data_IF_516735926762
#
_entry.id   IF_516735926762
#
_cell.length_a   1.000
_cell.length_b   1.000
_cell.length_c   1.000
_cell.angle_alpha   90.00
_cell.angle_beta   90.00
_cell.angle_gamma   90.00
#
_symmetry.space_group_name_H-M   'P 1'
#
loop_
_entity.id
_entity.type
_entity.pdbx_description
1 polymer ?
#
# COMPACT_ATOMS: atom_id res chain seq x y z
N UNK A 1 0.32 6.55 -82.00
CA UNK A 1 0.09 5.19 -81.72
C UNK A 1 -0.25 5.66 -80.06
N UNK A 2 -1.60 5.05 -79.80
CA UNK A 2 -1.95 5.05 -78.29
C UNK A 2 -1.77 3.94 -77.82
N UNK A 3 -1.08 3.80 -76.30
CA UNK A 3 -1.29 2.71 -75.82
C UNK A 3 -2.88 2.85 -75.06
N UNK A 4 -3.04 1.02 -75.28
CA UNK A 4 -4.55 0.78 -74.99
C UNK A 4 -4.17 -0.04 -73.87
N UNK A 5 -4.53 1.10 -72.29
CA UNK A 5 -4.96 -0.06 -71.18
C UNK A 5 -6.23 -1.01 -71.07
N UNK A 6 -5.30 -2.36 -70.95
CA UNK A 6 -6.14 -3.34 -70.63
C UNK A 6 -7.07 -3.13 -69.25
N UNK A 7 -8.21 -2.73 -68.92
CA UNK A 7 -8.45 -3.07 -67.84
C UNK A 7 -9.24 -4.87 -67.58
N UNK A 8 -8.69 -5.34 -66.57
CA UNK A 8 -9.06 -6.74 -66.02
C UNK A 8 -10.46 -6.30 -65.27
N UNK A 9 -11.12 -6.70 -65.41
CA UNK A 9 -13.09 -6.63 -65.40
C UNK A 9 -13.13 -8.44 -64.58
N UNK A 10 -13.03 -8.65 -63.22
CA UNK A 10 -13.18 -10.16 -62.26
C UNK A 10 -14.41 -9.82 -61.76
N UNK A 11 -15.76 -10.25 -62.25
CA UNK A 11 -16.93 -10.48 -62.03
C UNK A 11 -17.62 -9.08 -61.47
N UNK A 12 -17.57 -8.22 -62.80
CA UNK A 12 -18.58 -7.26 -62.71
C UNK A 12 -17.96 -5.79 -61.98
N UNK A 13 -17.12 -5.91 -60.99
CA UNK A 13 -16.72 -4.93 -60.46
C UNK A 13 -15.53 -4.33 -60.78
N UNK A 14 -14.94 -2.93 -61.15
CA UNK A 14 -13.52 -2.66 -61.54
C UNK A 14 -12.90 -2.78 -60.15
N UNK A 15 -11.10 -3.42 -60.05
CA UNK A 15 -10.34 -3.37 -59.63
C UNK A 15 -10.20 -2.02 -58.72
N UNK A 16 -10.11 -0.99 -58.87
CA UNK A 16 -10.77 0.63 -58.82
C UNK A 16 -11.28 0.35 -57.38
N UNK A 17 -12.72 0.60 -58.16
CA UNK A 17 -13.31 0.42 -56.53
C UNK A 17 -13.26 -0.24 -55.70
N UNK A 18 -12.45 -1.86 -55.52
CA UNK A 18 -12.08 -2.74 -54.40
C UNK A 18 -11.25 -1.98 -53.67
N UNK A 19 -10.25 -1.61 -54.36
CA UNK A 19 -9.08 -1.10 -53.48
C UNK A 19 -9.67 0.42 -52.70
N UNK A 20 -10.70 1.42 -53.14
CA UNK A 20 -10.99 2.62 -52.83
C UNK A 20 -11.96 1.51 -51.07
N UNK A 21 -12.67 0.71 -51.29
CA UNK A 21 -13.39 -0.01 -50.49
C UNK A 21 -12.75 -0.59 -49.31
N UNK A 22 -11.54 -0.95 -49.66
CA UNK A 22 -10.42 -1.51 -48.56
C UNK A 22 -10.01 -0.56 -47.92
N UNK A 23 -8.97 0.73 -48.45
CA UNK A 23 -8.75 1.84 -48.32
C UNK A 23 -9.98 2.45 -47.13
N UNK A 24 -10.82 2.63 -47.67
CA UNK A 24 -11.87 3.33 -46.44
C UNK A 24 -12.06 2.69 -45.11
N UNK A 25 -12.42 0.89 -44.85
CA UNK A 25 -12.02 0.56 -44.19
C UNK A 25 -10.91 0.20 -43.14
N UNK A 26 -9.93 0.38 -43.56
CA UNK A 26 -8.65 0.63 -42.88
C UNK A 26 -8.71 2.02 -42.80
N UNK A 27 -9.35 3.17 -43.31
CA UNK A 27 -9.04 4.42 -42.52
C UNK A 27 -9.80 4.66 -41.52
N UNK A 28 -11.00 4.18 -41.85
CA UNK A 28 -11.90 3.99 -40.01
C UNK A 28 -11.80 3.07 -39.10
N UNK A 29 -11.08 1.98 -39.28
CA UNK A 29 -10.52 0.95 -38.32
C UNK A 29 -9.14 1.79 -37.53
N UNK A 30 -7.84 2.71 -38.34
CA UNK A 30 -7.20 3.63 -37.25
C UNK A 30 -8.06 4.87 -37.11
N UNK A 31 -8.86 5.24 -37.48
CA UNK A 31 -9.58 6.41 -36.54
C UNK A 31 -10.03 6.15 -35.35
N UNK A 32 -10.84 4.87 -35.62
CA UNK A 32 -11.48 4.66 -34.43
C UNK A 32 -10.09 3.89 -33.15
N UNK A 33 -9.00 3.31 -33.52
CA UNK A 33 -7.94 3.29 -32.58
C UNK A 33 -7.35 4.40 -32.37
N UNK A 34 -7.62 5.14 -33.14
CA UNK A 34 -6.87 6.67 -32.79
C UNK A 34 -7.76 7.34 -31.78
N UNK A 35 -8.66 7.32 -31.87
CA UNK A 35 -9.53 8.08 -30.75
C UNK A 35 -9.38 6.98 -29.65
N UNK A 36 -9.51 5.44 -29.38
CA UNK A 36 -9.42 4.80 -28.52
C UNK A 36 -8.31 5.00 -27.87
N UNK A 37 -6.99 5.28 -28.83
CA UNK A 37 -5.71 4.94 -27.61
C UNK A 37 -5.56 6.58 -27.19
N UNK A 38 -5.68 7.53 -28.00
CA UNK A 38 -6.04 9.07 -26.92
C UNK A 38 -6.78 8.98 -26.02
N UNK A 39 -8.23 8.23 -26.09
CA UNK A 39 -8.89 8.24 -24.48
C UNK A 39 -8.34 7.69 -23.32
N UNK A 40 -7.53 6.56 -23.99
CA UNK A 40 -6.61 5.48 -22.74
C UNK A 40 -5.50 6.85 -22.23
N UNK A 41 -4.70 7.58 -23.45
CA UNK A 41 -3.57 8.50 -22.78
C UNK A 41 -3.82 10.00 -22.29
N UNK A 42 -5.97 9.97 -22.37
CA UNK A 42 -6.07 10.90 -21.56
C UNK A 42 -6.52 11.03 -20.02
N UNK A 43 -5.93 9.97 -19.57
CA UNK A 43 -5.95 9.57 -17.99
C UNK A 43 -4.88 10.35 -17.35
N UNK A 44 -5.42 11.83 -17.00
CA UNK A 44 -4.55 12.83 -15.97
C UNK A 44 -4.43 12.15 -14.66
N UNK A 45 -2.81 12.28 -14.92
CA UNK A 45 -2.48 12.02 -13.44
C UNK A 45 -2.26 13.13 -13.11
N UNK A 46 -3.10 13.62 -12.29
CA UNK A 46 -3.32 15.06 -11.47
C UNK A 46 -2.23 14.93 -10.48
N UNK A 47 -1.33 15.79 -10.45
CA UNK A 47 -0.17 15.61 -9.39
C UNK A 47 -1.42 16.29 -7.57
N UNK A 48 -0.71 14.91 -7.02
CA UNK A 48 -1.46 15.24 -5.51
C UNK A 48 -0.97 16.70 -5.14
N UNK A 49 -1.68 17.34 -5.59
CA UNK A 49 -1.65 19.19 -4.77
C UNK A 49 -1.86 19.03 -3.37
N UNK A 50 -0.90 19.19 -2.65
CA UNK A 50 -1.25 19.25 -1.21
C UNK A 50 -1.17 20.82 -0.91
N UNK A 51 -2.25 21.55 -1.19
CA UNK A 51 -3.12 22.35 -0.75
C UNK A 51 -4.32 21.91 -0.03
N UNK A 52 -4.59 22.45 1.27
CA UNK A 52 -5.05 22.25 2.16
C UNK A 52 -6.87 22.50 2.06
N UNK A 53 -7.15 21.45 1.36
CA UNK A 53 -8.59 20.98 1.38
C UNK A 53 -8.94 20.37 2.35
N UNK A 54 -9.78 20.94 3.15
CA UNK A 54 -10.02 20.05 4.63
C UNK A 54 -11.47 19.28 4.10
N UNK A 55 -10.90 17.80 3.48
CA UNK A 55 -11.18 16.54 3.30
C UNK A 55 -12.47 16.35 4.17
N UNK A 56 -13.92 16.43 3.38
CA UNK A 56 -14.93 16.57 4.35
C UNK A 56 -15.20 15.05 4.53
N UNK A 57 -14.58 14.17 5.66
CA UNK A 57 -14.50 12.90 6.20
C UNK A 57 -15.89 12.61 5.68
N UNK A 58 -16.14 11.48 4.77
CA UNK A 58 -17.44 10.58 5.16
C UNK A 58 -18.27 10.83 6.19
N UNK A 59 -19.75 10.49 6.40
CA UNK A 59 -20.58 10.97 7.75
C UNK A 59 -20.18 9.89 8.73
N UNK A 60 -19.08 9.85 9.13
CA UNK A 60 -19.12 8.49 10.18
C UNK A 60 -17.20 8.21 10.73
N UNK A 61 -16.80 9.33 10.65
CA UNK A 61 -15.21 9.37 11.02
C UNK A 61 -14.42 8.10 10.58
N UNK A 62 -14.75 7.12 9.93
CA UNK A 62 -13.53 6.31 9.60
C UNK A 62 -12.71 6.14 8.97
N UNK A 63 -11.61 7.23 9.21
CA UNK A 63 -10.77 7.27 8.24
C UNK A 63 -8.90 6.46 9.19
N UNK A 64 -8.96 5.31 8.16
CA UNK A 64 -7.48 4.40 8.33
C UNK A 64 -6.43 5.24 7.54
N UNK A 65 -5.29 5.23 8.65
CA UNK A 65 -3.95 6.07 8.12
C UNK A 65 -3.07 4.72 8.03
N UNK A 66 -3.11 3.93 6.78
CA UNK A 66 -1.97 2.74 6.66
C UNK A 66 -0.82 3.47 6.51
N UNK A 67 -0.09 3.00 7.42
CA UNK A 67 1.56 3.58 7.21
C UNK A 67 2.66 2.22 6.77
N UNK A 68 2.68 2.39 5.49
CA UNK A 68 3.67 0.79 5.23
C UNK A 68 5.20 1.58 5.48
N UNK A 69 6.13 1.03 6.78
CA UNK A 69 7.64 1.14 6.84
C UNK A 69 8.18 1.28 5.97
N UNK A 70 9.25 2.59 5.95
CA UNK A 70 10.63 2.80 5.27
C UNK A 70 9.97 3.05 3.72
N UNK A 71 10.71 3.11 2.66
CA UNK A 71 10.53 3.39 1.30
C UNK A 71 11.82 3.98 0.61
N UNK A 72 11.69 3.45 -0.85
CA UNK A 72 12.79 4.60 -1.25
C UNK A 72 14.67 4.26 -1.23
N UNK A 73 15.05 5.44 -0.51
CA UNK A 73 16.09 4.93 -0.01
C UNK A 73 16.46 4.06 1.45
N UNK A 74 15.09 4.35 1.91
CA UNK A 74 15.31 3.40 3.18
C UNK A 74 14.62 2.00 2.97
N UNK A 75 15.52 1.27 2.84
CA UNK A 75 14.92 -0.37 2.92
C UNK A 75 14.46 -0.97 3.81
N UNK A 76 14.69 -0.35 5.09
CA UNK A 76 14.51 -1.04 6.42
C UNK A 76 15.44 -2.00 6.79
N UNK A 77 14.75 -3.01 7.66
CA UNK A 77 16.22 -4.09 7.68
C UNK A 77 16.28 -5.14 6.34
N UNK A 78 17.17 -5.74 6.46
CA UNK A 78 17.45 -6.88 5.49
C UNK A 78 17.27 -8.10 6.16
N UNK A 79 16.83 -9.04 5.77
CA UNK A 79 16.49 -10.40 6.20
C UNK A 79 17.69 -11.59 5.92
N UNK A 80 18.15 -12.41 6.39
CA UNK A 80 19.03 -13.60 6.15
C UNK A 80 18.84 -14.08 4.87
N UNK A 81 18.38 -13.82 4.49
CA UNK A 81 18.28 -14.45 2.92
C UNK A 81 18.06 -13.19 1.62
N UNK A 82 18.26 -12.20 2.02
CA UNK A 82 17.95 -10.56 1.42
C UNK A 82 17.13 -10.10 1.49
N UNK A 83 16.10 -10.63 1.91
CA UNK A 83 14.54 -9.74 1.82
C UNK A 83 14.59 -8.23 2.23
N UNK A 84 14.23 -7.67 1.62
CA UNK A 84 14.05 -5.94 2.62
C UNK A 84 12.88 -5.65 2.71
N UNK A 85 12.90 -5.12 4.01
CA UNK A 85 11.67 -4.95 4.38
C UNK A 85 10.65 -4.03 3.86
N UNK A 86 11.10 -3.34 3.44
CA UNK A 86 10.11 -2.04 2.62
C UNK A 86 9.09 -2.55 1.79
N UNK A 87 9.44 -3.87 1.08
CA UNK A 87 8.73 -4.19 0.06
C UNK A 87 7.82 -5.40 0.85
N UNK A 88 8.08 -5.96 1.59
CA UNK A 88 6.95 -6.76 2.69
C UNK A 88 5.85 -5.69 2.77
N UNK A 89 6.39 -5.12 3.77
CA UNK A 89 5.28 -3.94 4.67
C UNK A 89 4.48 -3.45 3.26
N UNK A 90 5.15 -2.48 2.23
CA UNK A 90 4.21 -2.38 1.00
C UNK A 90 2.79 -3.17 0.63
N UNK A 91 3.23 -4.58 0.32
CA UNK A 91 2.65 -5.55 0.06
C UNK A 91 1.25 -6.10 0.92
N UNK A 92 1.81 -5.75 2.50
CA UNK A 92 0.78 -6.24 3.17
C UNK A 92 -0.03 -4.94 3.01
N UNK A 93 0.31 -3.84 3.51
CA UNK A 93 -0.21 -2.95 3.85
C UNK A 93 -1.56 -2.65 2.37
N UNK A 94 -1.01 -2.86 1.24
CA UNK A 94 -1.73 -2.93 -0.15
C UNK A 94 -2.99 -3.75 -0.03
N UNK A 95 -2.76 -4.93 0.34
CA UNK A 95 -3.78 -5.87 0.75
C UNK A 95 -4.74 -5.79 2.07
N UNK A 96 -4.20 -4.70 2.73
CA UNK A 96 -4.78 -4.33 3.83
C UNK A 96 -5.66 -2.74 3.72
N UNK A 97 -5.03 -2.33 2.89
CA UNK A 97 -5.72 -1.03 2.38
C UNK A 97 -7.08 -1.86 1.44
N UNK A 98 -7.32 -2.86 0.67
CA UNK A 98 -7.96 -3.11 -0.30
C UNK A 98 -9.25 -3.70 0.65
N UNK A 99 -8.73 -4.62 1.88
CA UNK A 99 -9.52 -5.21 2.45
C UNK A 99 -10.52 -4.04 3.32
N UNK A 100 -10.05 -2.78 3.56
CA UNK A 100 -10.74 -2.01 4.08
C UNK A 100 -11.43 -0.93 3.81
N UNK A 101 -10.77 -0.54 2.80
CA UNK A 101 -12.07 -0.25 1.13
C UNK A 101 -13.38 -0.93 1.04
N UNK A 102 -13.01 -2.61 0.73
CA UNK A 102 -14.38 -3.00 0.73
C UNK A 102 -15.08 -2.95 1.76
N UNK A 103 -14.98 -2.70 2.81
CA UNK A 103 -15.15 -2.97 4.33
C UNK A 103 -16.22 -1.56 4.66
N UNK A 104 -15.83 -0.74 3.70
CA UNK A 104 -16.30 0.67 3.70
C UNK A 104 -15.93 1.60 4.74
N UNK A 105 -14.70 1.79 5.15
CA UNK A 105 -13.68 2.49 5.39
C UNK A 105 -13.03 3.85 4.31
N UNK A 106 -12.61 4.65 4.95
CA UNK A 106 -11.87 5.65 3.71
C UNK A 106 -10.63 5.36 4.05
N UNK A 107 -9.59 4.89 3.49
CA UNK A 107 -8.40 4.52 3.48
C UNK A 107 -7.46 5.34 2.92
N UNK A 108 -6.59 6.22 3.88
CA UNK A 108 -5.13 6.59 2.99
C UNK A 108 -4.03 6.20 3.93
N UNK A 109 -3.29 6.31 2.48
CA UNK A 109 -2.05 5.64 2.79
C UNK A 109 -0.31 6.81 2.62
N UNK A 110 0.32 6.45 3.86
CA UNK A 110 1.72 7.21 3.67
C UNK A 110 2.10 7.07 2.63
N UNK A 111 2.54 5.82 1.87
CA UNK A 111 2.75 6.00 0.41
C UNK A 111 2.06 4.60 0.10
N UNK A 112 1.91 4.33 -1.28
CA UNK A 112 1.11 3.19 -2.01
C UNK A 112 2.62 2.41 -3.21
N UNK A 113 3.59 3.07 -3.17
CA UNK A 113 4.61 2.89 -4.10
C UNK A 113 5.88 1.94 -3.13
N UNK A 114 6.87 1.86 -4.06
CA UNK A 114 8.19 2.22 -3.44
C UNK A 114 8.77 3.62 -3.60
N UNK A 115 8.34 4.30 -2.94
CA UNK A 115 8.57 6.04 -2.94
C UNK A 115 9.23 6.07 -1.57
N UNK A 116 9.67 7.35 -1.33
CA UNK A 116 9.93 7.88 0.41
C UNK A 116 9.54 9.04 0.51
N UNK A 117 9.34 10.06 1.02
CA UNK A 117 8.27 10.70 1.07
C UNK A 117 9.06 12.13 1.45
N UNK A 118 10.24 12.03 2.22
CA UNK A 118 11.60 12.95 2.35
C UNK A 118 11.08 14.05 1.11
N UNK A 119 11.39 15.22 2.06
CA UNK A 119 11.83 16.45 0.91
C UNK A 119 13.14 16.21 -0.49
N UNK A 120 12.86 16.55 -1.55
CA UNK A 120 13.54 16.29 -2.60
C UNK A 120 14.93 17.51 -1.93
N UNK A 121 14.90 18.29 -1.73
CA UNK A 121 15.84 19.36 -1.22
C UNK A 121 16.77 18.79 0.16
N UNK A 122 17.18 17.45 0.17
CA UNK A 122 17.46 16.83 1.54
C UNK A 122 18.67 15.97 1.04
N UNK A 123 20.14 16.26 1.27
CA UNK A 123 21.14 15.75 0.73
C UNK A 123 21.94 14.74 1.70
N UNK A 124 21.99 14.73 3.05
CA UNK A 124 22.07 13.30 3.78
C UNK A 124 20.94 12.72 4.11
N UNK A 125 21.01 11.07 4.16
CA UNK A 125 20.56 10.26 4.64
C UNK A 125 20.27 10.52 5.70
N UNK A 126 20.55 10.71 7.03
CA UNK A 126 20.00 11.53 8.14
C UNK A 126 19.00 12.58 8.47
N UNK A 127 19.10 13.36 7.04
CA UNK A 127 18.12 14.54 7.35
C UNK A 127 16.82 13.95 6.04
N UNK A 128 16.98 12.81 4.82
CA UNK A 128 16.08 12.50 4.63
C UNK A 128 15.12 11.61 5.41
N UNK A 129 16.00 10.57 6.46
CA UNK A 129 14.98 10.13 7.03
C UNK A 129 14.07 10.62 8.01
N UNK A 130 14.79 11.92 9.07
CA UNK A 130 14.02 12.94 9.72
C UNK A 130 12.86 13.47 8.80
N UNK A 131 12.94 13.94 7.72
CA UNK A 131 11.83 14.52 6.49
C UNK A 131 11.02 13.71 6.28
N UNK A 132 11.48 11.93 6.00
CA UNK A 132 10.13 11.36 6.20
C UNK A 132 9.16 11.39 7.19
N UNK A 133 9.98 10.83 8.35
CA UNK A 133 9.38 10.36 9.35
C UNK A 133 8.62 11.91 9.66
N UNK A 134 9.02 13.04 9.93
CA UNK A 134 7.69 14.33 9.74
C UNK A 134 6.57 14.37 8.39
N UNK A 135 7.00 14.27 7.55
CA UNK A 135 5.70 13.48 6.40
C UNK A 135 4.77 12.99 6.84
N UNK A 136 5.33 11.90 7.50
CA UNK A 136 4.28 10.65 8.02
C UNK A 136 3.40 11.28 9.78
N UNK A 137 4.10 11.78 10.13
CA UNK A 137 3.57 12.83 11.07
C UNK A 137 2.65 14.07 11.28
N UNK A 138 2.95 14.66 9.90
CA UNK A 138 2.34 15.68 8.92
C UNK A 138 0.93 15.13 8.97
N UNK A 139 0.91 13.83 8.38
CA UNK A 139 -0.01 12.87 7.79
C UNK A 139 -1.37 13.26 8.74
N UNK A 140 -0.64 12.36 9.96
CA UNK A 140 -1.48 12.11 10.91
C UNK A 140 -2.17 13.14 11.39
N UNK A 141 -1.92 14.81 11.18
CA UNK A 141 -2.30 15.72 11.81
C UNK A 141 -3.39 16.09 10.61
N UNK A 142 -3.26 15.83 9.00
CA UNK A 142 -4.08 16.35 8.68
C UNK A 142 -5.64 15.37 8.72
N UNK A 143 -5.74 14.53 9.51
CA UNK A 143 -6.76 13.29 9.91
C UNK A 143 -6.72 13.42 11.58
N UNK A 144 -6.96 14.48 11.86
CA UNK A 144 -7.63 14.09 13.41
C UNK A 144 -8.75 13.21 13.98
N UNK A 145 -7.81 12.14 15.02
CA UNK A 145 -9.31 11.20 14.78
C UNK A 145 -9.30 10.20 14.20
N UNK A 146 -8.47 10.25 13.08
CA UNK A 146 -8.03 8.92 12.46
C UNK A 146 -7.34 7.57 13.86
N UNK A 147 -7.23 6.45 12.62
CA UNK A 147 -6.49 5.17 13.03
C UNK A 147 -5.41 5.35 12.40
N UNK A 148 -4.07 5.39 13.45
CA UNK A 148 -3.01 5.02 12.57
C UNK A 148 -2.53 3.61 12.46
N UNK A 149 -1.85 2.93 11.57
CA UNK A 149 -1.96 1.13 11.50
C UNK A 149 -0.06 1.28 10.68
N UNK A 150 1.22 1.24 11.40
CA UNK A 150 1.97 1.23 10.55
C UNK A 150 2.27 -0.31 10.57
N UNK A 151 2.66 -0.31 9.27
CA UNK A 151 3.13 -2.17 8.97
C UNK A 151 5.16 -1.91 8.75
N UNK A 152 5.42 -2.83 9.83
CA UNK A 152 6.76 -3.23 10.05
C UNK A 152 7.48 -4.54 9.61
N UNK A 153 8.06 -5.18 9.47
CA UNK A 153 9.18 -6.36 10.04
C UNK A 153 10.03 -6.45 10.91
N UNK A 154 10.13 -7.12 12.23
CA UNK A 154 11.41 -7.04 13.05
C UNK A 154 12.40 -7.90 12.80
N UNK A 155 13.39 -7.39 13.54
CA UNK A 155 14.63 -7.48 13.11
C UNK A 155 15.66 -8.14 14.49
N UNK A 156 15.90 -9.27 14.60
CA UNK A 156 16.49 -9.38 16.30
C UNK A 156 18.27 -10.07 16.19
N UNK A 157 18.96 -9.27 15.44
CA UNK A 157 20.38 -9.68 15.40
C UNK A 157 21.47 -10.20 16.55
N UNK A 158 21.66 -11.34 16.43
CA UNK A 158 22.04 -12.70 17.32
C UNK A 158 21.00 -13.51 17.35
N UNK A 159 19.74 -13.18 17.22
CA UNK A 159 18.95 -14.81 17.39
C UNK A 159 18.44 -15.06 16.58
N UNK A 160 18.38 -16.32 15.71
CA UNK A 160 17.47 -16.40 14.35
C UNK A 160 16.53 -17.34 14.88
N UNK A 161 16.37 -17.52 16.31
CA UNK A 161 15.40 -18.52 16.00
C UNK A 161 13.47 -17.44 17.06
N UNK A 162 13.86 -16.27 17.08
CA UNK A 162 12.84 -15.44 17.22
C UNK A 162 12.58 -15.63 16.25
N UNK A 163 10.85 -15.56 16.37
CA UNK A 163 9.76 -15.23 15.35
C UNK A 163 8.14 -14.92 15.88
N UNK A 164 7.62 -15.00 15.45
CA UNK A 164 5.99 -14.53 15.33
C UNK A 164 5.97 -12.67 15.83
N UNK A 165 4.43 -12.07 15.06
CA UNK A 165 4.12 -10.66 15.20
C UNK A 165 4.48 -10.46 16.49
N UNK A 166 4.62 -8.79 16.63
CA UNK A 166 4.31 -8.53 17.99
C UNK A 166 3.94 -7.10 17.42
N UNK A 167 2.76 -7.19 18.03
CA UNK A 167 2.19 -5.07 18.18
C UNK A 167 2.63 -4.34 19.00
N UNK A 168 2.55 -3.24 18.75
CA UNK A 168 3.15 -1.81 19.73
C UNK A 168 1.85 -0.79 19.54
N UNK A 169 1.67 -0.61 20.97
CA UNK A 169 0.68 0.63 20.89
C UNK A 169 1.84 2.03 21.20
N UNK A 170 1.36 3.01 20.60
CA UNK A 170 1.29 4.54 21.45
C UNK A 170 0.55 4.91 22.85
N UNK A 171 1.34 5.37 23.57
CA UNK A 171 0.81 5.72 24.66
C UNK A 171 -0.36 6.91 24.77
N UNK A 172 0.17 7.69 23.73
CA UNK A 172 -0.74 9.11 23.65
C UNK A 172 -2.09 9.36 23.57
N UNK A 173 -2.83 7.97 22.99
CA UNK A 173 -3.94 7.83 23.34
C UNK A 173 -5.00 5.97 23.93
N UNK A 174 -5.39 6.31 24.56
CA UNK A 174 -5.64 5.03 25.41
C UNK A 174 -5.82 4.23 24.11
N UNK A 175 -7.03 3.87 23.75
CA UNK A 175 -7.86 3.15 22.41
C UNK A 175 -6.47 2.84 21.45
N UNK A 176 -5.10 3.07 21.25
CA UNK A 176 -4.45 2.22 20.90
C UNK A 176 -3.72 1.27 21.75
N UNK A 177 -4.18 1.21 22.80
CA UNK A 177 -3.97 -0.26 23.65
C UNK A 177 -4.54 -1.33 23.52
N UNK A 178 -6.21 -1.16 23.24
CA UNK A 178 -7.79 -1.64 23.61
C UNK A 178 -7.46 -2.35 21.68
N UNK A 179 -7.01 -1.71 20.87
CA UNK A 179 -6.65 -1.74 19.06
C UNK A 179 -5.58 -3.01 19.19
N UNK A 180 -4.48 -2.63 19.92
CA UNK A 180 -3.18 -3.85 19.86
C UNK A 180 -4.11 -5.22 20.41
N UNK A 181 -4.11 -4.67 21.30
CA UNK A 181 -4.69 -6.06 22.28
C UNK A 181 -6.04 -7.15 20.95
N UNK A 182 -6.29 -6.28 20.26
CA UNK A 182 -7.59 -6.79 19.49
C UNK A 182 -6.89 -7.82 18.40
N UNK A 183 -5.88 -6.87 17.70
CA UNK A 183 -4.79 -7.08 16.65
C UNK A 183 -3.74 -8.17 17.53
N UNK A 184 -2.85 -8.27 17.82
CA UNK A 184 -2.14 -9.33 18.68
C UNK A 184 -2.95 -10.22 18.78
N UNK A 185 -4.44 -10.48 19.56
CA UNK A 185 -4.89 -11.83 19.74
C UNK A 185 -5.10 -12.61 17.97
N UNK A 186 -5.53 -11.77 17.64
CA UNK A 186 -6.19 -12.39 15.87
C UNK A 186 -4.47 -12.88 15.43
N UNK A 187 -3.09 -12.36 15.71
CA UNK A 187 -2.44 -13.05 15.34
C UNK A 187 -2.25 -14.34 15.86
N UNK A 188 -2.32 -13.99 17.52
CA UNK A 188 -1.45 -15.11 18.45
C UNK A 188 -2.41 -16.62 18.10
N UNK A 189 -4.01 -16.03 17.55
CA UNK A 189 -4.98 -17.15 17.10
C UNK A 189 -4.86 -18.13 16.02
N UNK A 190 -4.67 -17.23 14.95
CA UNK A 190 -4.11 -17.96 13.33
C UNK A 190 -2.87 -17.90 12.94
N UNK A 191 -1.69 -17.41 13.46
CA UNK A 191 -0.38 -17.38 12.94
C UNK A 191 0.59 -17.60 14.14
N UNK A 192 0.32 -17.76 15.40
CA UNK A 192 1.37 -17.81 16.43
C UNK A 192 0.58 -18.31 17.60
N UNK A 193 -0.38 -20.20 17.68
CA UNK A 193 -0.72 -20.37 18.55
C UNK A 193 0.45 -21.02 19.71
N UNK A 194 1.23 -21.43 19.06
CA UNK A 194 2.42 -21.86 20.13
C UNK A 194 3.25 -21.10 20.58
N UNK A 195 2.91 -19.84 20.51
CA UNK A 195 3.67 -18.60 20.65
C UNK A 195 3.23 -17.46 21.17
N UNK A 196 1.81 -17.28 21.63
CA UNK A 196 1.28 -16.38 21.96
C UNK A 196 2.59 -15.14 22.58
N UNK A 197 1.93 -13.70 22.36
CA UNK A 197 2.52 -12.69 22.43
C UNK A 197 1.73 -11.36 23.49
N UNK A 198 2.01 -10.55 23.93
CA UNK A 198 1.62 -9.28 24.70
C UNK A 198 1.56 -8.36 23.48
N UNK A 199 0.95 -7.28 24.03
CA UNK A 199 1.24 -6.19 23.13
C UNK A 199 2.23 -5.26 24.13
N UNK A 200 2.78 -4.60 23.39
CA UNK A 200 4.13 -3.87 23.54
C UNK A 200 4.04 -2.27 23.86
N UNK A 201 4.29 -1.52 24.66
CA UNK A 201 4.52 0.12 24.81
C UNK A 201 5.23 0.53 24.02
N UNK A 202 4.96 1.74 22.96
CA UNK A 202 6.28 1.87 22.37
C UNK A 202 7.13 3.33 23.23
N UNK A 203 8.41 3.17 23.18
CA UNK A 203 9.42 4.15 24.11
C UNK A 203 8.95 5.43 23.20
N UNK A 204 9.79 6.50 23.76
CA UNK A 204 10.82 7.59 22.62
C UNK A 204 11.15 7.40 21.76
N UNK A 205 11.86 6.35 21.53
CA UNK A 205 12.87 6.07 20.35
C UNK A 205 11.74 6.08 19.20
N UNK A 206 10.72 5.49 19.13
CA UNK A 206 9.74 5.56 17.82
C UNK A 206 9.11 6.95 17.60
N UNK A 207 9.63 7.60 17.15
CA UNK A 207 9.25 9.20 16.55
C UNK A 207 7.97 9.53 16.50
N UNK A 208 7.26 8.57 15.45
CA UNK A 208 6.11 8.81 14.70
C UNK A 208 5.01 8.65 16.25
N UNK A 209 5.63 7.47 16.79
CA UNK A 209 4.25 6.51 17.76
C UNK A 209 4.07 8.02 19.07
N UNK A 210 5.67 8.75 19.35
CA UNK A 210 5.48 9.59 20.12
C UNK A 210 5.52 10.65 20.38
N UNK A 211 5.04 11.24 19.13
CA UNK A 211 4.66 12.53 18.88
C UNK A 211 2.70 12.24 18.11
N UNK A 212 2.62 11.26 17.36
CA UNK A 212 1.13 11.16 17.04
C UNK A 212 0.36 11.18 18.09
N UNK A 213 -1.25 11.94 17.70
CA UNK A 213 -2.32 12.10 19.32
C UNK A 213 -3.46 11.26 18.50
N UNK A 214 -3.38 9.94 17.61
CA UNK A 214 -4.19 9.16 16.78
C UNK A 214 -4.17 8.02 18.04
N UNK A 215 -5.42 7.47 17.79
CA UNK A 215 -4.93 6.28 17.91
C UNK A 215 -3.87 5.34 17.04
N UNK A 216 -2.60 4.91 17.58
CA UNK A 216 -2.00 4.40 16.31
C UNK A 216 -1.55 2.95 17.19
N UNK A 217 -1.15 2.28 16.20
CA UNK A 217 -0.58 0.72 16.49
C UNK A 217 0.99 1.10 14.97
N UNK A 218 2.02 -0.06 15.77
CA UNK A 218 3.01 -0.28 15.03
C UNK A 218 2.84 -2.42 14.92
N UNK A 219 2.51 -2.72 13.82
CA UNK A 219 2.35 -4.08 13.45
C UNK A 219 3.74 -4.49 12.66
N UNK A 220 4.66 -5.05 13.64
CA UNK A 220 5.84 -5.94 13.42
C UNK A 220 5.28 -7.35 12.90
N UNK A 221 5.23 -7.63 11.62
CA UNK A 221 4.35 -8.46 11.21
C UNK A 221 4.71 -10.09 11.68
N UNK A 222 5.89 -10.09 11.32
CA UNK A 222 7.04 -11.01 11.93
C UNK A 222 8.57 -10.57 11.85
N UNK A 223 9.73 -11.81 11.78
CA UNK A 223 10.83 -11.20 12.01
C UNK A 223 11.82 -11.83 10.46
N UNK A 224 12.50 -10.98 9.92
CA UNK A 224 12.98 -11.14 8.84
C UNK A 224 14.50 -11.93 9.14
N UNK A 225 14.71 -11.72 10.74
CA UNK A 225 16.22 -12.48 11.40
C UNK A 225 15.67 -14.29 11.63
N UNK A 226 14.47 -14.50 11.16
CA UNK A 226 14.12 -15.88 11.04
C UNK A 226 14.53 -16.78 9.81
N UNK A 227 15.05 -17.34 9.35
CA UNK A 227 15.31 -17.83 7.80
C UNK A 227 13.11 -18.11 7.24
N UNK A 228 12.87 -19.02 8.46
CA UNK A 228 11.75 -19.72 7.84
C UNK A 228 10.92 -18.97 7.91
N UNK A 229 10.06 -18.01 9.19
CA UNK A 229 9.25 -16.91 8.92
C UNK A 229 9.71 -15.57 7.85
N UNK A 230 11.23 -15.61 7.55
CA UNK A 230 11.32 -14.59 6.09
C UNK A 230 10.55 -15.46 4.97
N UNK A 231 10.85 -16.51 5.04
CA UNK A 231 10.66 -17.40 3.52
C UNK A 231 8.80 -17.09 3.22
N UNK A 232 7.78 -16.97 4.84
CA UNK A 232 6.82 -17.20 4.94
C UNK A 232 6.48 -15.66 4.19
N UNK A 233 6.97 -14.44 4.73
CA UNK A 233 7.15 -13.20 4.47
C UNK A 233 7.02 -12.63 3.16
N UNK A 234 7.57 -13.27 2.25
CA UNK A 234 7.93 -13.69 1.10
C UNK A 234 7.21 -13.84 -0.01
N UNK A 235 5.72 -14.69 1.16
CA UNK A 235 4.67 -15.48 0.10
C UNK A 235 3.34 -14.22 0.13
N UNK A 236 2.83 -14.24 -1.00
CA UNK A 236 1.24 -13.44 -1.54
C UNK A 236 0.42 -13.98 0.10
N UNK A 237 0.08 -15.31 0.12
CA UNK A 237 -0.46 -16.08 0.96
C UNK A 237 -0.73 -15.71 2.76
N UNK A 238 0.65 -15.67 2.87
CA UNK A 238 1.25 -14.95 4.44
C UNK A 238 1.30 -13.61 4.79
N UNK A 239 1.61 -12.68 3.56
CA UNK A 239 1.05 -11.54 3.32
C UNK A 239 -0.35 -11.19 3.64
N UNK A 240 -1.51 -11.71 2.87
CA UNK A 240 -2.64 -11.79 3.20
C UNK A 240 -3.26 -12.00 4.48
N UNK A 241 -2.69 -13.11 4.93
CA UNK A 241 -2.91 -13.48 6.40
C UNK A 241 -2.30 -12.25 7.86
N UNK A 242 -1.19 -11.91 7.45
CA UNK A 242 -0.51 -10.84 8.27
C UNK A 242 -1.78 -9.76 7.97
N UNK A 243 -1.98 -9.34 6.78
CA UNK A 243 -2.87 -8.32 6.75
C UNK A 243 -4.99 -8.65 6.80
N UNK A 244 -4.76 -9.81 6.92
CA UNK A 244 -6.34 -10.28 8.02
C UNK A 244 -6.63 -10.23 9.43
N UNK A 245 -5.16 -11.00 9.70
CA UNK A 245 -4.99 -10.72 11.46
C UNK A 245 -5.55 -8.88 11.75
N UNK A 246 -4.62 -7.89 10.65
CA UNK A 246 -4.64 -7.07 11.11
C UNK A 246 -5.86 -5.91 11.24
N UNK A 247 -6.60 -6.54 10.07
CA UNK A 247 -8.48 -6.06 9.38
C UNK A 247 -8.96 -6.53 10.79
N UNK A 248 -8.73 -7.90 11.04
CA UNK A 248 -10.00 -8.69 11.99
C UNK A 248 -10.04 -7.95 13.31
N UNK A 249 -8.74 -7.78 13.34
CA UNK A 249 -8.34 -6.82 15.29
C UNK A 249 -9.10 -5.86 14.77
N UNK A 250 -9.02 -4.77 13.96
CA UNK A 250 -9.65 -3.58 13.61
C UNK A 250 -11.05 -3.49 13.70
N UNK A 251 -11.86 -4.34 12.84
CA UNK A 251 -13.12 -4.56 12.42
C UNK A 251 -13.92 -4.87 14.61
N UNK A 252 -13.39 -6.21 15.27
CA UNK A 252 -13.45 -6.32 15.91
C UNK A 252 -13.31 -5.23 17.27
N UNK A 253 -12.38 -4.54 17.25
CA UNK A 253 -12.53 -3.25 18.26
C UNK A 253 -13.26 -1.94 17.82
N UNK A 254 -13.33 -2.19 16.48
CA UNK A 254 -14.46 -0.70 16.10
C UNK A 254 -16.02 -1.64 16.72
N UNK A 255 -16.52 -2.90 16.64
CA UNK A 255 -17.77 -3.18 17.24
C UNK A 255 -18.06 -3.46 18.31
N UNK A 256 -17.03 -3.06 19.17
CA UNK A 256 -16.97 -3.06 20.76
C UNK A 256 -16.52 -5.14 20.87
N UNK A 257 -16.33 -5.47 20.34
CA UNK A 257 -16.81 -7.22 20.83
C UNK A 257 -15.02 -7.60 21.63
N UNK A 258 -15.16 -7.45 22.35
CA UNK A 258 -14.23 -7.44 23.27
C UNK A 258 -14.27 -9.27 23.52
N UNK A 259 -13.14 -9.92 24.27
CA UNK A 259 -12.74 -10.89 24.23
C UNK A 259 -13.70 -11.74 25.02
#
# INVERSE_FOLDING_TARGET
MPIRERTNIVGGISVTKIIHIRARHWFLVFTVFALTASLLLAGEKKPVSAQGETIRTGDDGRVILIDPGHGGFDGGAVGSKGTVEKHVNLAISLKLRDMLTDAGFTVVMTRDSDCALNDTGDTTIRRRKVSDMRARLNLTKLYPGSVLISVHQNLLAGDSSVHGAQIFYSPNEPSSKELSESIQSEFNTRLQPDKPREVVKTGKNLYLFYHAQNTAVLCECGFLSNPEEEALLCTDEYQYKAAYCIYSGLIRWYCGVSK
#
